data_IF_594622420902
#
_entry.id   IF_594622420902
#
_cell.length_a   1.000
_cell.length_b   1.000
_cell.length_c   1.000
_cell.angle_alpha   90.00
_cell.angle_beta   90.00
_cell.angle_gamma   90.00
#
_symmetry.space_group_name_H-M   'P 1'
#
loop_
_entity.id
_entity.type
_entity.pdbx_description
1 polymer ?
#
# COMPACT_ATOMS: atom_id res chain seq x y z
N UNK A 1 7.94 -19.74 -21.61
CA UNK A 1 6.69 -19.52 -21.04
C UNK A 1 7.21 -18.11 -20.68
N UNK A 2 6.70 -16.85 -20.88
CA UNK A 2 6.65 -15.75 -20.65
C UNK A 2 6.13 -15.51 -19.21
N UNK A 3 6.57 -15.58 -18.40
CA UNK A 3 6.00 -15.31 -16.33
C UNK A 3 5.03 -14.07 -16.96
N UNK A 4 3.58 -14.10 -16.64
CA UNK A 4 2.27 -13.53 -16.62
C UNK A 4 2.89 -12.84 -15.33
N UNK A 5 2.85 -11.27 -15.58
CA UNK A 5 3.32 -10.53 -14.58
C UNK A 5 2.62 -9.29 -14.18
N UNK A 6 2.14 -9.21 -13.16
CA UNK A 6 1.34 -7.81 -12.30
C UNK A 6 1.78 -6.85 -12.26
N UNK A 7 1.58 -5.41 -12.59
CA UNK A 7 2.55 -4.60 -11.85
C UNK A 7 1.23 -3.98 -11.05
N UNK A 8 1.63 -3.58 -9.82
CA UNK A 8 0.56 -2.77 -9.07
C UNK A 8 1.73 -1.06 -8.51
N UNK A 9 0.85 -0.22 -9.07
CA UNK A 9 1.41 1.17 -8.90
C UNK A 9 0.47 2.37 -8.68
N UNK A 10 -0.14 2.53 -7.08
CA UNK A 10 -0.36 3.83 -6.77
C UNK A 10 1.10 4.92 -6.23
N UNK A 11 0.04 6.12 -5.86
CA UNK A 11 1.41 6.67 -5.38
C UNK A 11 2.35 5.85 -4.52
N UNK A 12 3.37 6.38 -4.07
CA UNK A 12 4.66 5.48 -3.49
C UNK A 12 5.04 6.21 -2.11
N UNK A 13 4.11 6.66 -1.33
CA UNK A 13 4.36 6.90 -0.30
C UNK A 13 3.81 6.02 0.97
N UNK A 14 4.70 5.76 2.05
CA UNK A 14 3.67 5.08 2.72
C UNK A 14 2.50 5.21 3.49
N UNK A 15 1.97 5.94 3.28
CA UNK A 15 0.45 6.23 3.82
C UNK A 15 -0.62 6.01 2.75
N UNK A 16 -0.06 6.06 1.50
CA UNK A 16 -0.97 5.06 0.39
C UNK A 16 -0.72 3.82 0.18
N UNK A 17 0.29 3.11 0.56
CA UNK A 17 0.55 2.21 0.95
C UNK A 17 -0.64 1.84 1.78
N UNK A 18 -1.24 2.31 3.39
CA UNK A 18 -1.98 2.18 3.85
C UNK A 18 -3.51 2.05 3.90
N UNK A 19 -3.91 3.21 3.15
CA UNK A 19 -4.98 3.61 2.08
C UNK A 19 -5.31 2.13 1.54
N UNK A 20 -4.47 2.01 0.53
CA UNK A 20 -4.52 1.08 -0.32
C UNK A 20 -4.32 -0.36 -0.34
N UNK A 21 -4.25 -0.75 0.86
CA UNK A 21 -4.01 -2.10 1.57
C UNK A 21 -4.69 -2.98 1.34
N UNK A 22 -6.06 -2.87 1.86
CA UNK A 22 -7.30 -3.55 1.49
C UNK A 22 -7.34 -3.63 -0.56
N UNK A 23 -7.38 -2.44 -0.92
CA UNK A 23 -7.02 -2.61 -2.82
C UNK A 23 -6.56 -3.77 -3.33
N UNK A 24 -5.15 -3.66 -2.66
CA UNK A 24 -3.87 -4.27 -3.09
C UNK A 24 -4.11 -6.03 -2.94
N UNK A 25 -5.12 -6.08 -2.00
CA UNK A 25 -4.94 -7.54 -1.44
C UNK A 25 -6.00 -7.96 -2.16
N UNK A 26 -7.30 -7.27 -2.56
CA UNK A 26 -7.96 -7.70 -4.03
C UNK A 26 -7.90 -7.79 -4.72
N UNK A 27 -6.82 -6.75 -5.50
CA UNK A 27 -6.35 -7.25 -6.77
C UNK A 27 -5.30 -8.64 -6.27
N UNK A 28 -4.92 -8.75 -5.64
CA UNK A 28 -3.81 -10.23 -5.87
C UNK A 28 -4.68 -11.72 -4.99
N UNK A 29 -5.98 -11.19 -5.16
CA UNK A 29 -6.95 -12.73 -4.40
C UNK A 29 -7.07 -13.94 -5.67
N UNK A 30 -6.54 -13.10 -6.86
CA UNK A 30 -6.27 -14.01 -7.96
C UNK A 30 -5.16 -15.08 -8.01
N UNK A 31 -4.97 -15.97 -8.63
CA UNK A 31 -3.66 -16.87 -9.26
C UNK A 31 -2.61 -15.76 -9.88
N UNK A 32 -2.03 -15.11 -9.64
CA UNK A 32 -0.74 -14.48 -10.29
C UNK A 32 0.11 -14.45 -10.13
N UNK A 33 1.71 -13.57 -10.32
CA UNK A 33 2.72 -13.24 -10.02
C UNK A 33 2.41 -11.61 -9.97
N UNK A 34 2.18 -10.64 -8.76
CA UNK A 34 1.91 -9.41 -8.68
C UNK A 34 3.23 -8.88 -8.25
N UNK A 35 3.56 -7.20 -8.28
CA UNK A 35 4.60 -6.69 -8.10
C UNK A 35 4.00 -5.06 -7.98
N UNK A 36 4.58 -5.24 -6.41
CA UNK A 36 3.72 -3.79 -6.04
C UNK A 36 5.04 -2.81 -5.47
N UNK A 37 4.82 -1.93 -6.32
CA UNK A 37 6.30 -0.33 -6.82
C UNK A 37 5.94 0.03 -5.12
N UNK A 38 7.36 0.35 -4.51
CA UNK A 38 7.34 1.52 -3.43
C UNK A 38 8.78 2.24 -3.69
N UNK A 39 8.83 2.93 -2.50
CA UNK A 39 9.99 3.78 -2.59
C UNK A 39 10.89 2.99 -1.90
N UNK A 40 12.23 3.31 -2.01
CA UNK A 40 13.68 2.05 -1.64
C UNK A 40 13.12 2.40 0.24
N UNK A 41 13.41 3.48 0.97
CA UNK A 41 13.10 3.56 1.79
C UNK A 41 11.77 3.12 2.65
N UNK A 42 10.68 2.79 2.12
CA UNK A 42 9.50 2.37 2.43
C UNK A 42 9.18 0.70 2.22
N UNK A 43 10.33 0.77 1.28
CA UNK A 43 10.02 -1.09 0.89
C UNK A 43 10.19 -1.99 2.07
N UNK A 44 10.88 -1.98 3.38
CA UNK A 44 10.76 -2.63 4.66
C UNK A 44 9.52 -2.64 4.89
N UNK A 45 8.46 -1.46 5.31
CA UNK A 45 7.88 -1.30 6.09
C UNK A 45 6.65 -2.01 5.07
N UNK A 46 6.75 -1.91 4.11
CA UNK A 46 5.70 -2.40 2.85
C UNK A 46 5.71 -4.24 2.55
N UNK A 47 7.02 -4.44 2.45
CA UNK A 47 6.86 -5.68 3.08
C UNK A 47 6.28 -6.96 3.77
N UNK A 48 6.68 -6.18 5.02
CA UNK A 48 6.43 -6.44 6.36
C UNK A 48 4.31 -6.48 6.18
N UNK A 49 4.13 -5.12 5.65
CA UNK A 49 2.69 -5.04 5.46
C UNK A 49 1.87 -6.25 4.66
N UNK A 50 2.71 -6.37 3.49
CA UNK A 50 2.10 -7.73 2.90
C UNK A 50 2.85 -9.17 3.61
N UNK A 51 3.52 -8.97 3.85
CA UNK A 51 4.81 -10.43 4.11
C UNK A 51 3.64 -11.72 3.68
N UNK A 52 2.41 -11.74 4.90
CA UNK A 52 1.41 -13.18 4.45
C UNK A 52 0.95 -13.46 2.71
N UNK A 53 1.24 -12.63 2.04
CA UNK A 53 0.89 -12.42 0.46
C UNK A 53 1.64 -13.25 -0.46
N UNK A 54 1.91 -14.77 -0.13
CA UNK A 54 2.86 -15.09 -1.10
C UNK A 54 2.87 -14.78 -2.26
N UNK A 55 2.31 -14.45 -2.97
CA UNK A 55 2.25 -14.01 -4.84
C UNK A 55 2.34 -12.42 -5.09
N UNK A 56 2.74 -11.80 -3.85
CA UNK A 56 3.18 -10.05 -4.37
C UNK A 56 4.58 -10.20 -3.93
N UNK A 57 5.12 -9.37 -4.72
CA UNK A 57 6.38 -9.32 -4.37
C UNK A 57 6.89 -7.50 -4.33
N UNK A 58 6.97 -6.99 -3.60
CA UNK A 58 7.85 -5.49 -3.56
C UNK A 58 9.21 -4.92 -4.34
N UNK A 59 8.88 -4.15 -5.07
CA UNK A 59 10.22 -3.62 -6.42
C UNK A 59 9.93 -2.50 -6.03
N UNK A 60 11.20 -1.89 -5.27
CA UNK A 60 11.67 -0.74 -5.02
C UNK A 60 11.94 0.21 -6.18
N UNK A 61 12.15 1.44 -6.66
CA UNK A 61 12.51 2.27 -7.29
C UNK A 61 12.60 3.64 -5.86
N UNK A 62 13.71 4.19 -6.91
CA UNK A 62 13.71 5.94 -6.07
C UNK A 62 12.68 6.67 -6.26
N UNK A 63 12.14 6.64 -7.37
CA UNK A 63 11.11 7.53 -7.84
C UNK A 63 10.27 7.03 -8.79
N UNK A 64 9.18 7.97 -9.01
CA UNK A 64 8.05 7.19 -9.99
C UNK A 64 8.90 7.40 -11.52
N UNK A 65 9.73 8.04 -11.75
CA UNK A 65 10.34 7.79 -12.91
C UNK A 65 10.77 7.14 -13.43
N UNK A 66 11.77 6.07 -12.51
CA UNK A 66 11.75 4.88 -12.56
C UNK A 66 11.10 3.50 -13.04
N UNK A 67 9.97 3.65 -12.85
CA UNK A 67 8.70 2.65 -13.10
C UNK A 67 8.86 2.50 -14.46
N UNK A 68 8.88 3.33 -15.48
CA UNK A 68 9.14 2.67 -16.82
C UNK A 68 10.29 1.75 -17.24
N UNK A 69 11.21 2.22 -16.58
CA UNK A 69 12.42 1.58 -17.15
C UNK A 69 12.00 0.26 -16.57
N UNK A 70 11.85 0.24 -14.75
CA UNK A 70 11.61 -1.57 -14.89
C UNK A 70 10.54 -2.14 -15.86
N UNK A 71 9.39 -1.52 -16.35
CA UNK A 71 8.55 -2.28 -17.02
C UNK A 71 9.06 -2.52 -18.49
N UNK A 72 10.38 -1.76 -18.74
CA UNK A 72 10.49 -2.10 -20.16
C UNK A 72 11.78 -3.26 -20.12
N UNK A 73 12.17 -3.45 -19.24
CA UNK A 73 13.42 -4.61 -18.14
C UNK A 73 12.18 -5.71 -18.15
N UNK A 74 11.47 -5.96 -17.70
CA UNK A 74 10.41 -6.54 -17.03
C UNK A 74 9.10 -6.48 -17.54
N UNK A 75 8.57 -6.09 -18.63
CA UNK A 75 7.59 -6.67 -19.60
C UNK A 75 6.32 -7.58 -18.66
N UNK A 76 5.19 -6.65 -18.25
CA UNK A 76 4.21 -6.78 -17.59
C UNK A 76 2.74 -6.16 -17.82
N UNK A 77 1.81 -6.46 -17.20
CA UNK A 77 0.37 -5.60 -16.83
C UNK A 77 0.63 -4.46 -16.30
N UNK A 78 0.29 -3.48 -16.31
CA UNK A 78 0.22 -2.51 -15.08
C UNK A 78 -1.17 -2.08 -14.96
N UNK A 79 -1.04 -1.77 -13.58
CA UNK A 79 -2.14 -1.65 -12.80
C UNK A 79 -2.25 -0.37 -11.96
N UNK A 80 -2.50 0.86 -12.42
CA UNK A 80 -2.32 2.05 -12.41
C UNK A 80 -3.77 2.72 -11.14
N UNK A 81 -3.38 3.02 -10.04
CA UNK A 81 -3.94 3.87 -8.89
C UNK A 81 -4.20 5.06 -8.56
N UNK A 82 -4.77 6.18 -8.57
CA UNK A 82 -4.69 7.50 -8.37
C UNK A 82 -4.08 8.24 -9.38
N UNK A 83 -4.28 7.89 -10.46
CA UNK A 83 -3.13 8.71 -11.34
C UNK A 83 -4.24 8.93 -12.41
N UNK A 84 -4.41 8.79 -13.99
CA UNK A 84 -4.92 8.73 -14.91
C UNK A 84 -6.60 9.06 -14.24
N UNK A 85 -7.65 10.09 -14.65
CA UNK A 85 -8.97 9.94 -14.69
C UNK A 85 -9.18 10.21 -13.28
N UNK A 86 -8.37 10.14 -12.01
CA UNK A 86 -8.54 10.54 -10.47
C UNK A 86 -9.79 11.69 -10.56
N UNK A 87 -9.25 12.41 -10.81
CA UNK A 87 -10.36 13.95 -10.82
C UNK A 87 -11.50 13.60 -10.93
N UNK A 88 -11.61 12.94 -12.38
CA UNK A 88 -13.02 12.78 -13.08
C UNK A 88 -13.72 11.79 -12.24
N UNK A 89 -13.25 10.92 -11.92
CA UNK A 89 -13.88 9.82 -10.81
C UNK A 89 -14.22 10.17 -9.69
N UNK A 90 -13.58 10.90 -9.14
CA UNK A 90 -13.77 11.88 -7.55
C UNK A 90 -15.36 12.78 -8.18
N UNK A 91 -14.78 13.59 -8.95
CA UNK A 91 -16.30 14.43 -9.21
C UNK A 91 -17.49 14.32 -9.85
N UNK A 92 -17.24 13.17 -10.35
CA UNK A 92 -18.41 12.28 -10.77
C UNK A 92 -19.11 11.88 -10.01
N UNK A 93 -18.19 10.95 -8.99
CA UNK A 93 -19.14 10.09 -7.82
C UNK A 93 -19.27 10.93 -6.44
N UNK A 94 -18.58 12.19 -6.55
CA UNK A 94 -18.29 13.48 -5.40
C UNK A 94 -17.77 12.06 -3.73
N UNK A 95 -17.10 12.10 -4.13
CA UNK A 95 -16.21 11.41 -3.32
C UNK A 95 -15.37 11.50 -2.85
N UNK A 96 -14.24 10.87 -1.60
CA UNK A 96 -13.23 11.14 -1.19
C UNK A 96 -12.09 11.03 -1.95
N UNK A 97 -10.72 11.67 -2.05
CA UNK A 97 -9.87 11.02 -2.82
C UNK A 97 -9.22 9.29 -2.77
N UNK A 98 -9.34 9.28 -1.31
CA UNK A 98 -8.75 7.69 -1.19
C UNK A 98 -9.92 6.36 -1.42
N UNK A 99 -11.30 7.38 -1.37
CA UNK A 99 -12.44 6.37 -2.28
C UNK A 99 -12.54 5.97 -3.60
N UNK A 100 -12.27 7.54 -4.49
CA UNK A 100 -11.81 7.40 -5.75
C UNK A 100 -10.88 5.94 -6.16
N UNK A 101 -10.23 5.89 -5.54
CA UNK A 101 -9.12 4.66 -5.94
C UNK A 101 -9.60 3.44 -5.86
N UNK A 102 -10.41 3.24 -5.15
CA UNK A 102 -11.14 2.16 -5.12
C UNK A 102 -12.03 1.75 -6.25
N UNK A 103 -13.08 3.12 -6.36
CA UNK A 103 -13.86 3.51 -7.64
C UNK A 103 -13.66 3.53 -9.30
N UNK A 104 -12.24 3.83 -8.74
CA UNK A 104 -11.14 3.78 -10.52
C UNK A 104 -10.86 2.32 -10.94
N UNK A 105 -11.25 1.08 -9.76
CA UNK A 105 -11.03 -0.05 -10.33
C UNK A 105 -12.42 -0.82 -10.08
N UNK A 106 -13.38 -0.07 -9.65
CA UNK A 106 -14.72 -1.17 -9.62
C UNK A 106 -14.73 -1.56 -8.37
N UNK A 107 -13.56 -1.58 -7.20
CA UNK A 107 -13.66 -2.09 -6.14
C UNK A 107 -14.57 -1.24 -5.17
N UNK A 108 -15.60 -1.76 -4.09
CA UNK A 108 -16.17 -1.27 -3.46
C UNK A 108 -15.81 -0.12 -1.94
N UNK A 109 -15.39 0.76 -1.86
CA UNK A 109 -14.59 1.51 -0.61
C UNK A 109 -14.70 0.76 0.66
N UNK A 110 -15.59 0.13 0.89
CA UNK A 110 -15.57 -0.64 2.28
C UNK A 110 -14.43 -1.52 2.33
N UNK A 111 -14.75 -2.25 1.10
CA UNK A 111 -12.76 -3.22 1.09
C UNK A 111 -12.01 -2.53 2.01
N UNK A 112 -11.45 -1.53 1.69
CA UNK A 112 -10.42 -0.66 2.60
C UNK A 112 -10.11 -1.00 4.06
N UNK A 113 -11.58 -1.25 4.58
CA UNK A 113 -11.40 -1.45 6.15
C UNK A 113 -11.57 -3.29 5.86
N UNK A 114 -12.91 -3.70 4.95
CA UNK A 114 -13.16 -5.17 5.34
C UNK A 114 -11.54 -6.27 4.57
N UNK A 115 -10.99 -5.80 4.11
CA UNK A 115 -9.82 -6.25 3.21
C UNK A 115 -8.59 -6.16 4.00
N UNK A 116 -8.54 -4.71 4.72
CA UNK A 116 -7.37 -4.37 5.81
C UNK A 116 -6.71 -5.20 6.68
N UNK A 117 -5.79 -5.82 6.20
CA UNK A 117 -4.68 -6.62 7.20
C UNK A 117 -3.44 -6.56 6.97
N UNK A 118 -2.77 -6.79 7.92
CA UNK A 118 -1.49 -7.09 7.85
C UNK A 118 -1.26 -8.33 9.20
N UNK A 119 -0.01 -9.29 9.23
CA UNK A 119 0.12 -10.23 10.36
C UNK A 119 0.81 -9.49 11.26
N UNK A 120 0.25 -9.41 12.24
CA UNK A 120 0.99 -8.70 13.90
C UNK A 120 2.37 -9.46 14.44
N UNK A 121 3.55 -8.88 14.50
CA UNK A 121 5.01 -9.65 15.10
C UNK A 121 4.56 -9.51 16.43
N UNK A 122 3.92 -10.43 17.14
CA UNK A 122 3.34 -10.17 18.75
C UNK A 122 4.70 -10.23 19.29
N UNK A 123 5.88 -10.24 19.14
CA UNK A 123 7.14 -10.57 19.91
C UNK A 123 7.65 -8.86 19.82
N UNK A 124 7.78 -8.64 18.93
CA UNK A 124 7.99 -7.47 18.41
C UNK A 124 7.21 -6.39 19.42
N UNK A 125 5.74 -6.74 18.96
CA UNK A 125 4.97 -5.63 20.23
C UNK A 125 5.12 -5.38 21.27
N UNK A 126 5.18 -6.81 21.90
CA UNK A 126 5.12 -6.76 22.77
C UNK A 126 6.92 -6.57 23.87
N UNK A 127 7.54 -6.45 23.05
CA UNK A 127 8.87 -5.68 23.39
C UNK A 127 8.59 -4.37 23.24
N UNK A 128 8.05 -3.75 22.49
CA UNK A 128 8.13 -2.59 22.41
C UNK A 128 7.58 -1.71 23.39
N UNK A 129 6.18 -2.57 23.56
CA UNK A 129 5.21 -2.42 24.32
C UNK A 129 6.26 -2.26 26.26
N UNK A 130 6.19 -3.37 26.17
CA UNK A 130 7.38 -3.26 28.02
C UNK A 130 8.21 -2.39 27.49
N UNK A 131 8.84 -2.06 26.73
CA UNK A 131 10.28 -1.07 26.70
C UNK A 131 9.40 -0.18 27.00
N UNK A 132 8.31 1.14 26.02
CA UNK A 132 7.37 2.30 26.20
C UNK A 132 6.68 2.22 27.63
N UNK A 133 6.20 1.09 28.36
CA UNK A 133 5.06 0.84 29.19
C UNK A 133 5.28 0.44 30.42
N UNK A 134 6.33 0.56 31.02
CA UNK A 134 7.35 -0.42 31.56
C UNK A 134 6.46 -0.62 32.93
N UNK A 135 5.92 0.33 33.51
CA UNK A 135 4.88 0.39 34.39
C UNK A 135 3.58 -0.27 34.29
N UNK A 136 2.91 -0.49 32.88
CA UNK A 136 1.58 -1.20 32.19
C UNK A 136 0.59 -0.08 32.86
N UNK A 137 0.88 1.39 32.49
CA UNK A 137 0.14 2.18 33.12
C UNK A 137 -1.09 2.68 32.07
N UNK A 138 -2.04 3.14 31.83
CA UNK A 138 -2.83 3.76 30.72
C UNK A 138 -2.53 4.96 29.64
N UNK A 139 -2.12 4.77 28.68
CA UNK A 139 -1.13 5.85 27.80
C UNK A 139 -2.25 5.94 26.76
N UNK A 140 -1.60 6.84 25.93
CA UNK A 140 -1.91 7.78 24.71
C UNK A 140 -1.02 8.05 23.80
N UNK A 141 -1.14 7.31 22.71
CA UNK A 141 0.12 7.48 21.52
C UNK A 141 0.01 9.23 20.90
N UNK A 142 0.27 9.89 20.58
CA UNK A 142 -0.09 11.30 20.08
C UNK A 142 0.97 11.42 18.82
N UNK A 143 0.36 11.27 17.55
CA UNK A 143 1.59 11.83 16.92
C UNK A 143 0.78 13.16 16.02
N UNK A 144 1.57 14.23 16.07
CA UNK A 144 0.69 15.92 15.78
C UNK A 144 1.51 16.76 14.56
N UNK A 145 2.67 15.67 14.26
CA UNK A 145 3.46 16.50 12.89
C UNK A 145 3.08 15.65 11.67
N UNK A 146 2.66 16.49 10.75
CA UNK A 146 2.85 15.97 9.11
C UNK A 146 3.99 15.17 8.52
N UNK A 147 4.27 14.74 7.33
CA UNK A 147 5.63 14.54 6.28
C UNK A 147 6.35 15.70 6.90
N UNK A 148 5.82 16.70 6.55
CA UNK A 148 6.71 18.06 6.51
C UNK A 148 7.03 18.58 7.76
N UNK A 149 6.78 17.58 8.94
CA UNK A 149 7.20 18.35 10.41
C UNK A 149 6.66 19.94 10.54
N UNK A 150 5.16 19.77 10.06
CA UNK A 150 4.07 21.01 9.98
C UNK A 150 3.17 20.41 11.14
N UNK A 151 3.45 21.07 12.88
CA UNK A 151 2.20 21.11 14.23
C UNK A 151 0.78 21.61 13.59
#
# INVERSE_FOLDING_TARGET
MQQDRTYIYHHLGLGDHIICNGLVRKIVEGSGNYFLFSKTHNKPSVEFMFRDLKNLKVVDVKDDYEIPNVLKLKPGKLIRIGHENLNFVKNFNKCTWDEAFYLQLGIPFNERWDSFYFQPDQEKEDNLFKKLNPNNEPFCLIHNKDSNGID
#
